data_IF_646013139502
#
_entry.id   IF_646013139502
#
_cell.length_a   1.000
_cell.length_b   1.000
_cell.length_c   1.000
_cell.angle_alpha   90.00
_cell.angle_beta   90.00
_cell.angle_gamma   90.00
#
_symmetry.space_group_name_H-M   'P 1'
#
loop_
_entity.id
_entity.type
_entity.pdbx_description
1 polymer ?
#
# COMPACT_ATOMS: atom_id res chain seq x y z
N UNK A 1 33.58 -12.07 -0.38
CA UNK A 1 33.15 -10.59 -0.76
C UNK A 1 31.68 -10.89 -1.26
N UNK A 2 30.79 -10.40 -0.74
CA UNK A 2 29.59 -10.53 -1.26
C UNK A 2 28.27 -10.14 -0.26
N UNK A 3 28.24 -8.94 0.12
CA UNK A 3 27.34 -8.70 1.13
C UNK A 3 25.69 -7.87 0.29
N UNK A 4 24.70 -9.12 0.66
CA UNK A 4 23.62 -9.13 -0.23
C UNK A 4 22.96 -7.55 -0.09
N UNK A 5 22.88 -6.50 -0.54
CA UNK A 5 22.22 -5.17 -0.63
C UNK A 5 21.19 -5.25 0.27
N UNK A 6 20.50 -5.38 0.92
CA UNK A 6 18.98 -5.37 1.98
C UNK A 6 18.73 -4.01 1.64
N UNK A 7 18.15 -3.65 0.40
CA UNK A 7 17.24 -2.39 0.40
C UNK A 7 16.76 -2.14 1.79
N UNK A 8 17.33 -0.52 2.55
CA UNK A 8 16.63 -0.72 3.05
C UNK A 8 15.43 0.65 2.75
N UNK A 9 14.45 -0.57 3.14
CA UNK A 9 13.01 0.38 3.13
C UNK A 9 12.99 1.60 4.01
N UNK A 10 13.57 2.89 3.65
CA UNK A 10 13.21 3.82 4.42
C UNK A 10 11.80 4.16 4.96
N UNK A 11 11.36 4.09 6.35
CA UNK A 11 10.83 4.27 6.73
C UNK A 11 9.93 5.43 6.82
N UNK A 12 9.27 6.10 5.53
CA UNK A 12 9.23 7.20 5.33
C UNK A 12 7.21 7.21 6.01
N UNK A 13 7.70 8.05 6.80
CA UNK A 13 6.52 8.48 7.31
C UNK A 13 5.42 9.59 5.73
N UNK A 14 4.27 8.77 5.63
CA UNK A 14 3.35 9.76 4.92
C UNK A 14 3.30 11.28 4.68
N UNK A 15 3.06 12.27 4.03
CA UNK A 15 2.68 13.38 4.21
C UNK A 15 1.92 13.81 3.33
N UNK A 16 0.44 14.67 4.10
CA UNK A 16 -0.57 15.03 3.03
C UNK A 16 -0.13 15.41 2.07
N UNK A 17 -0.93 15.30 0.51
CA UNK A 17 -0.32 15.82 -1.02
C UNK A 17 0.71 15.22 -1.18
N UNK A 18 1.37 14.30 -0.62
CA UNK A 18 2.62 13.34 -1.53
C UNK A 18 1.15 11.66 -1.92
N UNK A 19 2.11 11.66 -2.75
CA UNK A 19 1.23 10.47 -3.52
C UNK A 19 1.54 9.17 -2.77
N UNK A 20 0.40 8.52 -2.84
CA UNK A 20 0.32 7.21 -1.48
C UNK A 20 1.31 6.22 -2.25
N UNK A 21 1.71 5.87 -1.62
CA UNK A 21 2.54 4.12 -1.72
C UNK A 21 1.43 3.68 -2.46
N UNK A 22 2.18 2.77 -3.05
CA UNK A 22 1.21 1.69 -4.08
C UNK A 22 1.17 0.49 -3.37
N UNK A 23 -0.10 -0.43 -3.42
CA UNK A 23 -0.20 -1.50 -2.39
C UNK A 23 -0.69 -2.21 -3.47
N UNK A 24 -0.73 -3.45 -3.69
CA UNK A 24 -1.56 -4.90 -3.94
C UNK A 24 -2.55 -5.50 -2.15
N UNK A 25 -4.03 -5.71 -2.54
CA UNK A 25 -4.61 -6.54 -1.86
C UNK A 25 -5.62 -7.65 -2.18
N UNK A 26 -5.81 -8.82 -1.58
CA UNK A 26 -6.98 -9.19 -1.89
C UNK A 26 -8.23 -8.66 -1.51
N UNK A 27 -9.37 -9.03 -2.63
CA UNK A 27 -10.54 -8.30 -2.18
C UNK A 27 -11.30 -9.48 -1.48
N UNK A 28 -12.67 -9.29 -1.08
CA UNK A 28 -13.86 -9.64 -0.07
C UNK A 28 -13.82 -11.31 -1.24
N UNK A 29 -13.61 -11.24 -2.51
CA UNK A 29 -13.63 -12.37 -3.02
C UNK A 29 -12.20 -13.39 -3.51
N UNK A 30 -11.12 -12.60 -3.04
CA UNK A 30 -9.98 -13.21 -3.27
C UNK A 30 -9.10 -12.40 -4.77
N UNK A 31 -10.15 -11.71 -5.27
CA UNK A 31 -9.36 -10.96 -6.81
C UNK A 31 -8.17 -9.98 -5.86
N UNK A 32 -7.41 -10.15 -6.53
CA UNK A 32 -6.15 -9.47 -6.33
C UNK A 32 -6.48 -7.68 -7.39
N UNK A 33 -6.50 -6.81 -5.72
CA UNK A 33 -6.70 -5.40 -6.20
C UNK A 33 -5.37 -4.67 -6.34
N UNK A 34 -5.18 -3.70 -7.12
CA UNK A 34 -4.13 -2.53 -6.74
C UNK A 34 -4.28 -1.24 -6.86
N UNK A 35 -3.79 -0.21 -5.62
CA UNK A 35 -4.31 1.04 -5.43
C UNK A 35 -4.06 1.78 -6.40
N UNK A 36 -3.28 2.08 -7.03
CA UNK A 36 -3.00 2.22 -8.03
C UNK A 36 -3.99 2.84 -9.10
N UNK A 37 -4.83 1.52 -9.60
CA UNK A 37 -5.44 1.43 -10.83
C UNK A 37 -7.11 2.14 -10.64
N UNK A 38 -6.92 2.88 -8.84
CA UNK A 38 -8.32 3.62 -8.46
C UNK A 38 -7.51 5.10 -8.99
N UNK A 39 -6.50 5.54 -8.97
CA UNK A 39 -6.00 6.89 -9.19
C UNK A 39 -6.91 7.73 -10.42
N UNK A 40 -7.04 8.93 -10.38
CA UNK A 40 -7.77 9.77 -10.70
C UNK A 40 -9.17 8.97 -11.27
N UNK A 41 -9.33 7.89 -11.11
CA UNK A 41 -10.76 7.68 -11.37
C UNK A 41 -12.22 8.46 -10.20
N UNK A 42 -12.03 7.89 -8.86
CA UNK A 42 -12.27 8.83 -7.71
C UNK A 42 -11.42 8.29 -6.26
N UNK A 43 -12.52 9.31 -5.10
CA UNK A 43 -11.21 9.54 -4.04
C UNK A 43 -11.43 7.97 -3.39
N UNK A 44 -10.09 7.42 -2.72
CA UNK A 44 -10.06 6.17 -2.16
C UNK A 44 -9.89 6.96 -0.56
N UNK A 45 -10.52 5.71 -0.12
CA UNK A 45 -10.40 5.95 1.94
C UNK A 45 -9.77 4.58 2.38
N UNK A 46 -8.87 4.88 3.36
CA UNK A 46 -8.28 3.25 3.46
C UNK A 46 -8.91 3.40 4.96
N UNK A 47 -10.15 2.38 5.62
CA UNK A 47 -9.99 2.06 6.95
C UNK A 47 -9.10 1.19 7.19
N UNK A 48 -8.27 1.45 8.51
CA UNK A 48 -7.87 0.19 9.39
C UNK A 48 -8.42 -0.30 10.25
N UNK A 49 -9.06 -1.21 10.28
CA UNK A 49 -9.84 -2.59 10.87
C UNK A 49 -9.06 -3.19 11.90
N UNK A 50 -9.10 -3.05 13.08
CA UNK A 50 -8.51 -4.11 14.34
C UNK A 50 -9.67 -5.77 13.90
N UNK A 51 -8.81 -6.54 13.30
CA UNK A 51 -9.41 -7.98 13.61
C UNK A 51 -9.56 -7.92 15.29
N UNK A 52 -10.60 -8.71 15.49
CA UNK A 52 -11.00 -9.61 16.94
C UNK A 52 -11.25 -10.64 15.94
N UNK A 53 -9.87 -11.53 16.53
CA UNK A 53 -10.13 -12.96 16.43
C UNK A 53 -10.15 -13.72 17.78
#
# INVERSE_FOLDING_TARGET
MIFGNKKNMENKLITPGELAPDFELEDVNGNRVRLSEFRGSKPVVLAFLRGFM
#
